data_IF_390746811480
#
_entry.id   IF_390746811480
#
_cell.length_a   1.000
_cell.length_b   1.000
_cell.length_c   1.000
_cell.angle_alpha   90.00
_cell.angle_beta   90.00
_cell.angle_gamma   90.00
#
_symmetry.space_group_name_H-M   'P 1'
#
loop_
_entity.id
_entity.type
_entity.pdbx_description
1 polymer ?
#
# COMPACT_ATOMS: atom_id res chain seq x y z
N UNK A 1 39.25 42.11 32.50
CA UNK A 1 39.32 41.69 31.20
C UNK A 1 38.57 40.22 31.59
N UNK A 2 37.81 39.59 31.51
CA UNK A 2 37.21 37.98 31.32
C UNK A 2 36.50 38.14 30.31
N UNK A 3 36.44 36.85 29.34
CA UNK A 3 36.18 36.80 28.44
C UNK A 3 34.64 36.13 28.53
N UNK A 4 33.30 36.88 27.87
CA UNK A 4 32.32 35.81 27.95
C UNK A 4 32.07 34.30 26.97
N UNK A 5 32.11 33.43 27.69
CA UNK A 5 31.80 31.78 26.98
C UNK A 5 30.27 32.23 26.24
N UNK A 6 30.58 31.80 24.76
CA UNK A 6 28.98 31.91 24.11
C UNK A 6 28.48 29.88 23.60
N UNK A 7 27.94 29.68 24.78
CA UNK A 7 28.01 28.16 24.50
C UNK A 7 26.98 27.39 24.67
N UNK A 8 26.18 27.94 25.31
CA UNK A 8 24.83 26.87 25.77
C UNK A 8 23.46 26.69 24.48
N UNK A 9 23.18 27.93 24.31
CA UNK A 9 22.20 28.07 23.08
C UNK A 9 22.13 27.32 21.90
N UNK A 10 23.27 27.52 21.54
CA UNK A 10 23.62 27.24 19.89
C UNK A 10 23.51 25.77 19.97
N UNK A 11 23.71 24.75 20.64
CA UNK A 11 23.99 23.08 21.10
C UNK A 11 22.60 22.71 21.08
N UNK A 12 21.22 23.55 21.83
CA UNK A 12 19.82 23.09 21.92
C UNK A 12 19.50 22.90 21.08
N UNK A 13 19.81 24.21 19.82
CA UNK A 13 18.97 24.14 18.62
C UNK A 13 19.29 23.86 17.49
N UNK A 14 20.41 23.08 17.21
CA UNK A 14 21.01 21.69 16.66
C UNK A 14 19.84 20.57 16.90
N UNK A 15 20.47 19.86 18.43
CA UNK A 15 19.67 18.79 18.44
C UNK A 15 18.24 18.68 18.59
N UNK A 16 17.16 20.19 18.59
CA UNK A 16 16.21 19.87 18.05
C UNK A 16 15.76 20.12 16.59
N UNK A 17 17.02 20.22 15.84
CA UNK A 17 16.25 20.40 14.37
C UNK A 17 16.72 18.92 13.88
N UNK A 18 17.65 18.40 14.75
CA UNK A 18 18.08 16.99 13.75
C UNK A 18 16.93 16.19 14.24
N UNK A 19 16.32 16.33 15.83
CA UNK A 19 14.84 15.29 15.86
C UNK A 19 13.60 16.21 14.72
N UNK A 20 13.88 16.37 14.33
CA UNK A 20 12.64 17.01 13.63
C UNK A 20 12.90 16.93 12.26
N UNK A 21 14.27 16.76 11.75
CA UNK A 21 14.97 16.08 10.39
C UNK A 21 14.65 14.89 10.58
N UNK A 22 14.73 14.02 11.70
CA UNK A 22 14.65 12.35 12.07
C UNK A 22 13.00 12.08 11.54
N UNK A 23 12.33 13.20 12.39
CA UNK A 23 10.70 12.50 12.23
C UNK A 23 9.98 12.91 10.75
N UNK A 24 10.70 14.01 10.15
CA UNK A 24 10.78 13.94 9.01
C UNK A 24 10.72 13.38 8.01
N UNK A 25 11.81 12.60 8.12
CA UNK A 25 11.83 11.29 7.42
C UNK A 25 11.36 10.09 7.77
N UNK A 26 10.60 9.86 8.39
CA UNK A 26 10.45 8.08 8.94
C UNK A 26 8.66 8.21 8.37
N UNK A 27 8.40 9.62 7.82
CA UNK A 27 6.82 9.84 7.78
C UNK A 27 7.05 10.24 6.05
N UNK A 28 8.29 10.47 5.15
CA UNK A 28 8.06 10.04 4.08
C UNK A 28 8.69 8.65 3.52
N UNK A 29 8.98 7.54 4.14
CA UNK A 29 9.24 5.83 3.68
C UNK A 29 7.61 5.76 3.85
N UNK A 30 6.57 5.86 4.01
CA UNK A 30 5.32 5.37 3.56
C UNK A 30 4.80 5.67 2.15
N UNK A 31 5.37 6.44 1.38
CA UNK A 31 5.04 6.67 0.10
C UNK A 31 6.10 6.06 -1.28
N UNK A 32 6.66 5.19 -0.86
CA UNK A 32 7.84 4.32 -1.69
C UNK A 32 7.67 2.78 -1.29
N UNK A 33 6.45 2.36 -0.66
CA UNK A 33 6.65 1.06 -0.51
C UNK A 33 5.58 0.22 -1.76
N UNK A 34 6.50 -0.07 -3.06
CA UNK A 34 5.28 -0.76 -3.74
C UNK A 34 4.62 -1.63 -3.23
N UNK A 35 3.79 -2.34 -4.46
CA UNK A 35 2.64 -3.01 -3.74
C UNK A 35 3.29 -4.76 -3.25
N UNK A 36 3.05 -4.81 -1.58
CA UNK A 36 3.46 -5.65 -1.36
C UNK A 36 3.09 -7.07 -1.31
N UNK A 37 3.09 -7.64 -2.44
CA UNK A 37 3.50 -9.04 -2.64
C UNK A 37 4.16 -9.94 -2.13
N UNK A 38 2.74 -10.74 -0.78
CA UNK A 38 3.21 -11.58 0.26
C UNK A 38 2.78 -12.21 0.53
N UNK A 39 3.94 -13.62 0.66
CA UNK A 39 3.22 -14.93 0.87
C UNK A 39 2.24 -14.97 2.07
N UNK A 40 2.16 -13.85 3.09
CA UNK A 40 1.61 -13.85 4.39
C UNK A 40 0.51 -13.71 3.77
N UNK A 41 -0.98 -13.87 4.78
CA UNK A 41 -2.35 -13.43 4.76
C UNK A 41 -2.91 -11.77 4.83
N UNK A 42 -3.57 -11.53 3.66
CA UNK A 42 -3.69 -10.06 3.31
C UNK A 42 -5.07 -10.08 4.24
N UNK A 43 -4.99 -8.93 4.80
CA UNK A 43 -6.22 -8.56 5.49
C UNK A 43 -6.73 -7.27 5.11
N UNK A 44 -8.01 -7.00 4.64
CA UNK A 44 -8.29 -5.52 4.14
C UNK A 44 -9.97 -6.19 4.57
N UNK A 45 -10.45 -4.63 5.08
CA UNK A 45 -12.27 -4.79 5.12
C UNK A 45 -12.78 -5.64 6.26
N UNK A 46 -11.35 -6.26 7.10
CA UNK A 46 -12.10 -7.29 7.82
C UNK A 46 -12.61 -8.43 7.58
N UNK A 47 -11.80 -8.97 6.00
CA UNK A 47 -11.73 -9.87 5.36
C UNK A 47 -10.30 -10.53 5.86
N UNK A 48 -9.41 -12.06 5.77
CA UNK A 48 -8.42 -12.52 5.26
C UNK A 48 -8.28 -13.13 4.36
N UNK A 49 -7.34 -12.76 3.37
CA UNK A 49 -7.18 -13.52 2.14
C UNK A 49 -5.72 -14.39 1.90
N UNK A 50 -5.52 -15.35 1.31
CA UNK A 50 -4.52 -16.10 1.12
C UNK A 50 -4.23 -17.00 0.01
N UNK A 51 -2.98 -17.08 -0.35
CA UNK A 51 -2.59 -17.90 -1.75
C UNK A 51 -3.64 -19.49 -1.60
N UNK A 52 -4.20 -19.86 -2.81
CA UNK A 52 -4.79 -20.79 -2.81
C UNK A 52 -6.18 -20.98 -2.47
N UNK A 53 -6.42 -20.00 -2.01
CA UNK A 53 -7.61 -19.24 -1.87
C UNK A 53 -8.79 -19.60 -2.95
N UNK A 54 -9.91 -20.30 -3.16
CA UNK A 54 -11.16 -20.43 -4.15
C UNK A 54 -11.79 -19.02 -4.46
N UNK A 55 -11.81 -18.87 -5.20
CA UNK A 55 -12.92 -17.69 -5.90
C UNK A 55 -13.77 -17.35 -4.98
N UNK A 56 -14.42 -18.24 -4.46
CA UNK A 56 -15.85 -18.70 -3.72
C UNK A 56 -15.69 -18.09 -2.31
N UNK A 57 -14.16 -18.43 -2.00
CA UNK A 57 -13.55 -17.78 -0.28
C UNK A 57 -13.73 -16.61 -0.09
N UNK A 58 -12.57 -16.26 -1.48
CA UNK A 58 -12.47 -14.47 -2.06
C UNK A 58 -13.86 -13.72 -1.91
N UNK A 59 -14.66 -14.26 -2.39
CA UNK A 59 -15.85 -13.18 -2.26
C UNK A 59 -16.53 -13.01 -1.22
N UNK A 60 -16.63 -14.45 -0.18
CA UNK A 60 -16.93 -14.57 1.23
C UNK A 60 -16.42 -13.80 2.03
N UNK A 61 -15.25 -13.36 2.31
CA UNK A 61 -14.24 -12.66 2.42
C UNK A 61 -14.60 -10.81 2.27
N UNK A 62 -14.46 -11.38 1.22
CA UNK A 62 -14.91 -9.72 0.58
C UNK A 62 -15.96 -8.93 0.85
N UNK A 63 -16.87 -10.01 1.17
CA UNK A 63 -18.42 -9.59 1.54
C UNK A 63 -19.16 -9.55 0.04
N UNK A 64 -18.84 -9.03 -0.62
CA UNK A 64 -19.20 -8.25 -2.06
C UNK A 64 -18.57 -8.92 -3.31
N UNK A 65 -18.93 -9.50 -4.64
CA UNK A 65 -18.58 -9.24 -6.07
C UNK A 65 -16.97 -8.15 -5.83
N UNK A 66 -16.79 -8.86 -6.94
CA UNK A 66 -15.47 -7.55 -7.44
C UNK A 66 -15.91 -6.86 -7.88
N UNK A 67 -15.76 -5.13 -7.95
CA UNK A 67 -15.84 -3.82 -8.85
C UNK A 67 -15.10 -4.05 -9.85
N UNK A 68 -13.85 -4.78 -10.32
CA UNK A 68 -13.61 -5.42 -11.69
C UNK A 68 -13.01 -6.64 -11.47
N UNK A 69 -13.07 -7.53 -12.72
CA UNK A 69 -12.52 -8.58 -13.18
C UNK A 69 -12.01 -8.86 -14.51
N UNK A 70 -10.74 -9.12 -14.75
CA UNK A 70 -10.41 -9.06 -16.11
C UNK A 70 -9.31 -10.32 -16.26
N UNK A 71 -9.10 -10.75 -17.28
CA UNK A 71 -8.66 -11.93 -17.61
C UNK A 71 -7.12 -11.53 -17.99
N UNK A 72 -6.19 -12.49 -16.99
CA UNK A 72 -4.91 -12.93 -16.77
C UNK A 72 -4.10 -13.21 -18.25
N UNK A 73 -3.42 -12.55 -18.89
CA UNK A 73 -2.63 -13.33 -20.20
C UNK A 73 -1.24 -13.23 -19.92
N UNK A 74 -0.42 -14.73 -20.03
CA UNK A 74 0.76 -14.82 -19.78
C UNK A 74 1.48 -14.28 -21.29
N UNK A 75 0.26 -14.60 -22.61
CA UNK A 75 0.42 -14.21 -23.69
C UNK A 75 -0.55 -13.83 -24.46
N UNK A 76 -0.55 -13.67 -25.52
CA UNK A 76 -1.92 -12.58 -26.31
C UNK A 76 -2.86 -13.42 -26.93
N UNK A 77 -2.31 -14.93 -26.10
CA UNK A 77 -3.92 -16.07 -26.82
C UNK A 77 -4.59 -17.17 -26.24
N UNK A 78 -4.50 -17.00 -24.74
CA UNK A 78 -5.14 -17.98 -23.84
C UNK A 78 -4.91 -17.15 -22.43
N UNK A 79 -6.22 -17.09 -21.87
CA UNK A 79 -5.78 -16.25 -20.56
C UNK A 79 -5.33 -17.32 -19.46
N UNK A 80 -4.70 -17.22 -18.72
CA UNK A 80 -4.32 -18.08 -17.60
C UNK A 80 -5.00 -18.12 -16.43
N UNK A 81 -6.30 -17.21 -16.13
CA UNK A 81 -6.46 -16.66 -14.48
C UNK A 81 -6.93 -15.52 -14.98
N UNK A 82 -7.61 -14.90 -13.74
CA UNK A 82 -8.09 -13.65 -13.65
C UNK A 82 -7.69 -12.49 -12.72
N UNK A 83 -7.71 -11.69 -12.96
CA UNK A 83 -7.57 -10.27 -11.76
C UNK A 83 -8.92 -9.79 -11.31
N UNK A 84 -8.45 -9.80 -10.30
CA UNK A 84 -10.32 -9.52 -9.65
C UNK A 84 -9.34 -7.55 -8.78
N UNK A 85 -10.45 -6.58 -8.61
CA UNK A 85 -10.16 -5.49 -7.98
C UNK A 85 -10.82 -5.37 -7.13
N UNK A 86 -10.93 -4.92 -6.15
CA UNK A 86 -12.27 -4.09 -4.71
C UNK A 86 -11.76 -2.96 -4.31
N UNK A 87 -12.60 -2.04 -5.02
CA UNK A 87 -12.33 -0.94 -4.35
C UNK A 87 -12.30 -0.59 -2.38
N UNK A 88 -11.51 0.11 -2.17
CA UNK A 88 -12.02 0.49 -0.69
C UNK A 88 -12.89 1.24 -0.25
N UNK A 89 -13.34 1.21 1.13
CA UNK A 89 -14.83 2.03 1.62
C UNK A 89 -13.99 2.97 2.73
N UNK A 90 -14.73 3.73 3.11
CA UNK A 90 -14.85 5.15 4.53
C UNK A 90 -13.68 4.56 5.18
N UNK A 91 -13.73 3.84 5.15
CA UNK A 91 -12.89 3.27 6.56
C UNK A 91 -11.44 2.37 6.55
N UNK A 92 -10.88 2.02 5.44
CA UNK A 92 -10.33 1.70 4.68
C UNK A 92 -10.13 2.24 3.03
N UNK A 93 -9.16 3.22 2.44
CA UNK A 93 -9.63 3.27 1.58
C UNK A 93 -8.26 2.50 0.46
N UNK A 94 -7.81 1.18 1.12
CA UNK A 94 -6.83 0.49 0.07
C UNK A 94 -7.59 -0.28 -0.96
N UNK A 95 -6.97 -0.75 -2.11
CA UNK A 95 -7.47 -1.20 -3.23
C UNK A 95 -7.07 -2.45 -3.05
N UNK A 96 -7.49 -3.84 -2.92
CA UNK A 96 -7.60 -4.93 -3.01
C UNK A 96 -7.54 -5.70 -4.23
N UNK A 97 -6.20 -6.27 -4.56
CA UNK A 97 -6.03 -6.53 -5.79
C UNK A 97 -5.77 -8.29 -5.88
N UNK A 98 -6.55 -9.16 -6.37
CA UNK A 98 -6.37 -11.06 -6.81
C UNK A 98 -6.15 -10.95 -7.65
N UNK A 99 -5.44 -12.00 -7.89
CA UNK A 99 -5.14 -12.83 -9.39
C UNK A 99 -5.58 -14.19 -8.70
N UNK A 100 -5.83 -14.99 -9.96
CA UNK A 100 -6.54 -16.15 -9.78
C UNK A 100 -5.24 -17.13 -10.77
N UNK A 101 -4.98 -17.93 -10.74
CA UNK A 101 -4.17 -19.04 -11.83
C UNK A 101 -5.25 -20.21 -11.52
N UNK A 102 -5.84 -20.82 -12.38
CA UNK A 102 -6.79 -22.28 -12.61
C UNK A 102 -7.70 -21.95 -11.19
N UNK A 103 -8.16 -20.71 -11.01
CA UNK A 103 -9.55 -20.82 -10.07
C UNK A 103 -8.90 -20.58 -8.80
N UNK A 104 -7.61 -20.36 -8.49
CA UNK A 104 -6.92 -20.46 -7.27
C UNK A 104 -6.64 -18.83 -7.39
N UNK A 105 -6.00 -18.07 -6.19
CA UNK A 105 -5.20 -17.08 -5.42
C UNK A 105 -3.96 -17.67 -5.66
N UNK A 106 -3.24 -16.56 -6.93
CA UNK A 106 -1.98 -17.18 -7.16
C UNK A 106 -1.27 -15.54 -6.63
N UNK A 107 -1.75 -14.40 -6.84
CA UNK A 107 -1.28 -12.92 -5.92
C UNK A 107 -2.27 -12.68 -5.53
N UNK A 108 -1.93 -12.15 -4.04
CA UNK A 108 -2.73 -11.05 -3.35
C UNK A 108 -2.14 -10.06 -2.87
N UNK A 109 -2.51 -8.67 -2.50
CA UNK A 109 -1.80 -7.51 -2.20
C UNK A 109 -2.81 -6.36 -1.78
N UNK A 110 -2.62 -5.43 -1.18
CA UNK A 110 -3.03 -3.86 -1.18
C UNK A 110 -2.30 -2.66 -1.80
N UNK A 111 -2.92 -1.75 -2.83
CA UNK A 111 -2.53 -0.77 -2.97
C UNK A 111 -2.96 0.40 -1.78
N UNK A 112 -2.15 1.22 -2.09
CA UNK A 112 -2.49 2.63 -1.10
C UNK A 112 -3.69 3.28 -2.28
N UNK A 113 -5.26 3.90 -2.24
CA UNK A 113 -5.68 4.10 -2.95
C UNK A 113 -5.26 5.50 -3.03
N UNK A 114 -4.26 5.88 -3.62
CA UNK A 114 -4.03 7.35 -4.23
C UNK A 114 -5.15 8.22 -4.33
N UNK A 115 -5.90 8.56 -3.72
CA UNK A 115 -6.46 9.90 -4.56
C UNK A 115 -5.56 10.56 -5.09
N UNK A 116 -6.39 10.65 -6.67
CA UNK A 116 -5.03 11.32 -7.91
C UNK A 116 -5.26 13.14 -7.06
N UNK A 117 -4.06 13.67 -6.19
CA UNK A 117 -4.23 14.99 -5.80
C UNK A 117 -2.51 14.94 -6.49
N UNK A 118 -2.50 14.73 -7.83
CA UNK A 118 -1.95 15.22 -8.70
C UNK A 118 -1.68 16.87 -8.73
N UNK A 119 -0.92 17.65 -8.21
CA UNK A 119 -0.82 18.78 -8.50
C UNK A 119 -0.50 18.94 -9.89
N UNK A 120 -1.48 19.70 -10.76
CA UNK A 120 -0.65 20.03 -11.90
C UNK A 120 -0.02 21.35 -11.86
N UNK A 121 1.70 21.35 -11.77
CA UNK A 121 2.47 21.94 -11.34
C UNK A 121 3.79 21.41 -11.79
N UNK A 122 3.88 21.16 -13.24
CA UNK A 122 4.81 21.14 -14.34
C UNK A 122 3.83 21.51 -15.95
N UNK A 123 3.76 22.43 -16.08
CA UNK A 123 4.39 23.89 -17.10
C UNK A 123 3.36 25.01 -17.28
#
# INVERSE_FOLDING_TARGET
MAAAEPGAGRRLRAVAAMLLLAAASLTAQAASMGPLVTDKPVRWNGGTFKLGDAEAQVRKAAGRYPDSAQPLYMSERYPIGESWTFLGNRQDLRVLRVEFMRGRVSRVWTESGETADEPLSRQ
#
